data_IF_495191286572
#
_entry.id   IF_495191286572
#
_cell.length_a   1.000
_cell.length_b   1.000
_cell.length_c   1.000
_cell.angle_alpha   90.00
_cell.angle_beta   90.00
_cell.angle_gamma   90.00
#
_symmetry.space_group_name_H-M   'P 1'
#
loop_
_entity.id
_entity.type
_entity.pdbx_description
1 polymer ?
#
# COMPACT_ATOMS: atom_id res chain seq x y z
N UNK A 1 4.22 9.32 -7.17
CA UNK A 1 5.56 9.21 -7.12
C UNK A 1 6.53 10.01 -6.41
N UNK A 2 7.02 11.18 -7.16
CA UNK A 2 8.29 12.10 -6.71
C UNK A 2 8.17 12.22 -5.04
N UNK A 3 7.13 12.38 -4.34
CA UNK A 3 7.14 12.44 -2.68
C UNK A 3 7.17 11.51 -1.86
N UNK A 4 7.26 10.27 -2.66
CA UNK A 4 7.58 8.51 -2.11
C UNK A 4 9.18 8.73 -2.02
N UNK A 5 9.42 9.25 -3.54
CA UNK A 5 11.24 9.02 -3.55
C UNK A 5 12.19 9.95 -2.82
N UNK A 6 11.35 11.18 -2.79
CA UNK A 6 12.23 12.02 -2.02
C UNK A 6 12.15 11.63 -0.06
N UNK A 7 10.85 11.22 -0.06
CA UNK A 7 11.14 10.77 1.59
C UNK A 7 12.21 10.75 2.32
N UNK A 8 12.47 11.52 3.41
CA UNK A 8 14.41 10.95 3.72
C UNK A 8 14.27 9.67 5.36
N UNK A 9 12.76 10.09 6.18
CA UNK A 9 12.74 9.72 7.27
C UNK A 9 11.81 8.70 7.72
N UNK A 10 10.33 8.82 6.82
CA UNK A 10 9.20 7.94 6.97
C UNK A 10 8.10 8.55 5.83
N UNK A 11 7.24 7.96 5.87
CA UNK A 11 5.86 7.86 5.17
C UNK A 11 4.52 7.31 5.91
N UNK A 12 3.66 8.44 5.88
CA UNK A 12 2.46 7.97 7.13
C UNK A 12 1.23 8.21 6.08
N UNK A 13 0.77 7.16 5.98
CA UNK A 13 -0.52 6.82 4.95
C UNK A 13 -1.67 7.31 5.91
N UNK A 14 -2.86 7.57 5.88
CA UNK A 14 -4.01 7.52 6.40
C UNK A 14 -4.93 7.27 4.95
N UNK A 15 -5.84 7.00 5.10
CA UNK A 15 -6.32 6.30 3.72
C UNK A 15 -8.07 5.32 4.42
N UNK A 16 -9.07 5.50 3.36
CA UNK A 16 -10.15 5.01 3.01
C UNK A 16 -9.47 3.16 2.74
N UNK A 17 -9.10 3.42 1.64
CA UNK A 17 -8.47 2.15 1.24
C UNK A 17 -6.82 2.17 0.75
N UNK A 18 -6.70 0.71 0.52
CA UNK A 18 -4.94 0.40 0.68
C UNK A 18 -5.42 -1.03 -0.83
N UNK A 19 -5.59 -0.14 -2.61
CA UNK A 19 -5.57 -0.80 -3.03
C UNK A 19 -4.09 -0.59 -4.36
N UNK A 20 -3.29 -1.37 -4.14
CA UNK A 20 -2.07 -1.08 -4.87
C UNK A 20 -1.51 -2.03 -5.74
N UNK A 21 -1.81 -3.77 -4.94
CA UNK A 21 -0.97 -4.65 -6.45
C UNK A 21 -2.44 -5.41 -6.40
N UNK A 22 -2.16 -5.36 -8.20
CA UNK A 22 -3.01 -6.25 -8.85
C UNK A 22 -2.26 -7.28 -9.48
N UNK A 23 -2.02 -8.23 -9.68
CA UNK A 23 -1.41 -8.76 -10.45
C UNK A 23 -1.49 -9.27 -12.21
N UNK A 24 -2.99 -8.25 -12.38
CA UNK A 24 -4.04 -8.57 -13.55
C UNK A 24 -3.89 -6.96 -14.06
N UNK A 25 -4.70 -7.11 -15.13
CA UNK A 25 -5.06 -5.46 -15.91
C UNK A 25 -5.71 -4.50 -14.81
N UNK A 26 -6.41 -4.82 -13.80
CA UNK A 26 -7.46 -4.18 -13.20
C UNK A 26 -6.82 -3.14 -12.37
N UNK A 27 -5.69 -3.39 -11.62
CA UNK A 27 -5.22 -2.35 -10.47
C UNK A 27 -3.66 -1.65 -11.72
N UNK A 28 -3.71 -0.42 -11.59
CA UNK A 28 -2.69 0.31 -12.51
C UNK A 28 -1.56 1.42 -12.09
N UNK A 29 -2.16 1.50 -10.79
CA UNK A 29 -1.48 2.71 -10.15
C UNK A 29 -0.38 1.81 -9.56
N UNK A 30 1.03 2.76 -9.20
CA UNK A 30 2.08 2.46 -8.80
C UNK A 30 2.97 2.60 -7.67
N UNK A 31 1.80 2.81 -6.55
CA UNK A 31 2.15 3.33 -5.50
C UNK A 31 3.22 2.35 -4.19
N UNK A 32 2.88 0.60 -4.64
CA UNK A 32 3.27 -0.37 -3.88
C UNK A 32 4.28 0.00 -4.42
N UNK A 33 4.66 -0.27 -6.02
CA UNK A 33 6.27 -0.32 -6.22
C UNK A 33 7.04 0.93 -6.04
N UNK A 34 6.56 1.96 -5.93
CA UNK A 34 7.13 3.61 -5.42
C UNK A 34 7.62 3.15 -3.59
N UNK A 35 6.58 2.63 -2.96
CA UNK A 35 7.09 2.37 -1.52
C UNK A 35 7.78 1.25 -1.45
N UNK A 36 8.00 0.27 -2.31
CA UNK A 36 8.79 -0.83 -1.98
C UNK A 36 10.40 -0.04 -2.63
N UNK A 37 10.12 0.55 -3.99
CA UNK A 37 11.45 0.81 -4.28
C UNK A 37 12.40 1.87 -3.40
N UNK A 38 11.56 2.95 -2.49
CA UNK A 38 12.10 3.46 -1.52
C UNK A 38 12.25 2.63 -0.22
N UNK A 39 11.84 1.37 0.04
CA UNK A 39 12.18 0.75 1.24
C UNK A 39 13.54 0.39 0.77
N UNK A 40 13.47 -0.68 -0.74
CA UNK A 40 14.67 -1.10 -0.76
C UNK A 40 16.00 -0.31 -0.70
N UNK A 41 15.86 0.66 -1.61
CA UNK A 41 16.49 1.98 -1.18
C UNK A 41 17.33 2.49 -0.03
N UNK A 42 16.42 2.37 0.88
CA UNK A 42 16.65 3.05 2.49
C UNK A 42 17.67 1.55 2.69
N UNK A 43 17.19 0.08 2.64
CA UNK A 43 17.48 -1.01 3.16
C UNK A 43 19.25 -1.06 2.59
N UNK A 44 19.44 -0.48 1.31
CA UNK A 44 20.84 -0.73 0.68
C UNK A 44 21.79 0.30 1.09
N UNK A 45 21.74 1.40 1.70
CA UNK A 45 22.11 2.46 2.46
C UNK A 45 22.09 2.63 3.87
N UNK A 46 21.40 1.68 4.33
CA UNK A 46 21.65 1.09 5.96
C UNK A 46 20.32 2.62 6.40
N UNK A 47 20.00 3.10 6.07
CA UNK A 47 18.66 4.20 6.33
C UNK A 47 17.89 3.32 7.32
N UNK A 48 17.74 4.18 8.63
CA UNK A 48 16.37 3.81 9.15
C UNK A 48 15.41 4.93 8.45
N UNK A 49 14.16 3.81 7.89
CA UNK A 49 13.39 4.28 7.17
C UNK A 49 11.92 3.55 7.21
N UNK A 50 11.11 4.07 7.45
CA UNK A 50 9.35 3.69 7.83
C UNK A 50 8.16 4.09 7.19
N UNK A 51 7.32 3.41 7.00
CA UNK A 51 6.31 3.36 6.07
C UNK A 51 5.21 3.20 7.08
N UNK A 52 4.05 4.17 7.71
CA UNK A 52 3.19 3.54 8.35
C UNK A 52 1.99 4.01 7.64
N UNK A 53 0.95 2.72 7.72
CA UNK A 53 -0.63 2.45 6.83
C UNK A 53 -1.29 2.11 7.96
N UNK A 54 -2.77 3.68 7.85
CA UNK A 54 -3.31 3.14 8.62
C UNK A 54 -5.00 3.45 7.89
N UNK A 55 -5.34 2.03 8.32
CA UNK A 55 -7.10 1.79 7.26
C UNK A 55 -7.66 1.53 8.59
N UNK A 56 -8.85 1.69 8.17
CA UNK A 56 -10.13 1.26 8.91
C UNK A 56 -10.22 -0.41 9.01
N UNK A 57 -11.01 -0.85 10.01
CA UNK A 57 -10.43 -2.05 10.47
C UNK A 57 -11.46 -2.63 9.49
N UNK A 58 -12.56 -2.42 9.14
CA UNK A 58 -13.61 -2.72 7.87
C UNK A 58 -14.18 -1.56 7.26
N UNK A 59 -14.38 -1.48 5.67
CA UNK A 59 -15.13 -0.78 4.85
C UNK A 59 -16.24 -0.46 5.11
N UNK A 60 -16.19 0.58 5.07
CA UNK A 60 -17.74 1.25 5.56
C UNK A 60 -18.64 1.54 4.36
N UNK A 61 -18.94 0.01 4.29
CA UNK A 61 -19.97 -0.70 3.50
C UNK A 61 -21.06 -1.28 3.89
N UNK A 62 -22.59 -0.92 3.57
CA UNK A 62 -23.69 -1.71 4.32
C UNK A 62 -23.86 -3.42 3.34
N UNK A 63 -22.98 -3.58 2.63
CA UNK A 63 -23.31 -4.63 1.54
C UNK A 63 -22.02 -5.34 2.11
N UNK A 64 -22.44 -7.05 2.64
CA UNK A 64 -21.21 -7.73 2.97
C UNK A 64 -20.74 -8.56 2.01
N UNK A 65 -20.80 -8.63 0.94
CA UNK A 65 -20.34 -8.50 -0.65
C UNK A 65 -19.37 -7.90 -1.40
N UNK A 66 -19.66 -6.50 -1.03
CA UNK A 66 -18.80 -5.39 -1.55
C UNK A 66 -17.86 -5.15 -0.22
N UNK A 67 -18.22 -5.60 0.72
CA UNK A 67 -17.42 -5.39 2.22
C UNK A 67 -16.09 -6.62 1.88
N UNK A 68 -16.74 -7.81 1.20
CA UNK A 68 -15.92 -9.40 1.88
C UNK A 68 -14.56 -9.10 0.06
N UNK A 69 -15.51 -8.00 -0.89
CA UNK A 69 -14.73 -7.58 -2.30
C UNK A 69 -13.50 -6.53 -2.22
N UNK A 70 -13.84 -5.78 -1.57
CA UNK A 70 -12.75 -4.73 -1.40
C UNK A 70 -11.73 -5.15 -0.11
N UNK A 71 -11.97 -5.76 1.01
CA UNK A 71 -11.52 -6.56 2.01
C UNK A 71 -10.12 -7.61 0.97
N UNK A 72 -10.69 -8.55 -0.37
CA UNK A 72 -9.78 -9.31 -0.54
C UNK A 72 -8.98 -8.19 -1.64
N UNK A 73 -8.88 -7.16 -2.38
CA UNK A 73 -8.28 -6.10 -2.76
C UNK A 73 -7.56 -5.70 -1.95
N UNK A 74 -7.70 -5.24 -0.59
CA UNK A 74 -6.56 -4.69 0.44
C UNK A 74 -5.72 -5.57 0.79
N UNK A 75 -6.32 -6.57 1.06
CA UNK A 75 -5.49 -7.98 1.83
C UNK A 75 -4.38 -8.36 0.86
N UNK A 76 -4.67 -8.46 -0.31
CA UNK A 76 -4.25 -8.90 -1.72
C UNK A 76 -3.08 -7.90 -1.79
N UNK A 77 -3.02 -6.51 -1.80
CA UNK A 77 -2.08 -4.79 -1.94
C UNK A 77 -1.29 -4.95 -0.41
N UNK A 78 -1.40 -6.13 0.90
CA UNK A 78 -0.55 -5.64 1.82
C UNK A 78 0.23 -7.31 1.80
N UNK A 79 -0.39 -8.41 1.50
CA UNK A 79 0.08 -9.38 2.37
C UNK A 79 0.77 -10.45 0.80
N UNK A 80 0.15 -9.79 -0.15
CA UNK A 80 1.16 -10.99 -1.35
C UNK A 80 2.20 -10.13 -2.01
N UNK A 81 3.30 -10.72 -1.57
CA UNK A 81 4.58 -10.62 -2.59
C UNK A 81 4.12 -11.77 -3.42
N UNK A 82 4.73 -11.54 -4.79
CA UNK A 82 4.95 -12.86 -5.73
C UNK A 82 6.87 -12.92 -4.98
#
# INVERSE_FOLDING_TARGET
MQMIDAAKHFIYIENQFFITIAQDSVVQNQIADDLFRRIERAHKNAEKFRIYIVLPLLPGFDNTNVVQAVLYFIMRSIIKGD
#
